data_IF_650211981977
#
_entry.id   IF_650211981977
#
_cell.length_a   1.000
_cell.length_b   1.000
_cell.length_c   1.000
_cell.angle_alpha   90.00
_cell.angle_beta   90.00
_cell.angle_gamma   90.00
#
_symmetry.space_group_name_H-M   'P 1'
#
loop_
_entity.id
_entity.type
_entity.pdbx_description
1 polymer ?
#
# COMPACT_ATOMS: atom_id res chain seq x y z
N UNK A 1 19.74 28.51 -45.54
CA UNK A 1 19.69 28.16 -43.96
C UNK A 1 19.04 26.94 -43.61
N UNK A 2 19.98 26.07 -42.82
CA UNK A 2 19.25 24.50 -42.95
C UNK A 2 18.55 25.07 -41.49
N UNK A 3 16.79 24.93 -41.48
CA UNK A 3 16.46 24.39 -39.75
C UNK A 3 16.52 23.22 -39.19
N UNK A 4 17.02 23.32 -38.38
CA UNK A 4 17.77 22.13 -37.16
C UNK A 4 16.66 21.68 -36.48
N UNK A 5 15.48 20.41 -37.11
CA UNK A 5 14.70 19.68 -36.44
C UNK A 5 14.96 18.79 -34.94
N UNK A 6 14.51 19.76 -34.27
CA UNK A 6 14.45 19.73 -32.76
C UNK A 6 13.66 17.81 -32.65
N UNK A 7 13.87 16.75 -32.81
CA UNK A 7 13.04 15.96 -32.29
C UNK A 7 12.70 15.62 -30.98
N UNK A 8 11.78 16.48 -30.38
CA UNK A 8 11.31 16.15 -29.38
C UNK A 8 10.97 14.45 -29.29
N UNK A 9 12.43 13.84 -28.05
CA UNK A 9 11.89 12.34 -27.47
C UNK A 9 10.80 12.81 -26.35
N UNK A 10 10.17 12.59 -26.84
CA UNK A 10 8.33 12.35 -25.40
C UNK A 10 9.13 11.23 -25.26
N UNK A 11 10.18 10.71 -24.05
CA UNK A 11 9.91 9.97 -22.88
C UNK A 11 8.89 9.48 -22.97
N UNK A 12 8.09 8.72 -22.86
CA UNK A 12 7.11 7.80 -22.43
C UNK A 12 7.68 7.07 -21.35
N UNK A 13 7.81 7.59 -20.19
CA UNK A 13 7.72 6.79 -18.87
C UNK A 13 6.62 5.54 -19.19
N UNK A 14 7.49 4.54 -19.62
CA UNK A 14 6.86 3.06 -19.59
C UNK A 14 6.44 2.74 -17.96
N UNK A 15 5.26 3.77 -17.95
CA UNK A 15 3.92 2.81 -16.99
C UNK A 15 4.12 1.59 -17.58
N UNK A 16 5.59 0.59 -16.89
CA UNK A 16 5.52 -0.79 -16.92
C UNK A 16 4.21 -1.10 -16.26
N UNK A 17 3.41 -1.09 -17.02
CA UNK A 17 1.91 -1.95 -16.73
C UNK A 17 2.60 -2.61 -15.75
N UNK A 18 2.32 -2.88 -14.18
CA UNK A 18 2.02 -4.11 -13.52
C UNK A 18 0.97 -4.71 -14.18
N UNK A 19 0.82 -5.61 -14.88
CA UNK A 19 -0.02 -6.36 -15.19
C UNK A 19 -0.09 -7.35 -14.80
N UNK A 20 -0.85 -6.55 -13.19
CA UNK A 20 -2.09 -7.88 -12.33
C UNK A 20 -1.35 -9.13 -12.03
N UNK A 21 -0.32 -9.31 -11.49
CA UNK A 21 -0.28 -10.37 -10.26
C UNK A 21 -1.02 -9.74 -9.51
N UNK A 22 -1.97 -9.84 -9.24
CA UNK A 22 -3.24 -9.88 -8.60
C UNK A 22 -2.57 -9.30 -7.05
N UNK A 23 -3.27 -8.27 -6.13
CA UNK A 23 -2.36 -8.26 -5.10
C UNK A 23 -3.24 -9.28 -4.11
N UNK A 24 -2.25 -9.95 -3.67
CA UNK A 24 -2.50 -11.82 -3.11
C UNK A 24 -2.46 -11.45 -1.55
N UNK A 25 -2.74 -10.26 -1.18
CA UNK A 25 -3.20 -9.88 0.59
C UNK A 25 -4.34 -9.51 0.87
N UNK A 26 -5.04 -9.72 1.57
CA UNK A 26 -5.86 -9.64 2.72
C UNK A 26 -6.23 -8.37 2.42
N UNK A 27 -6.79 -7.59 2.37
CA UNK A 27 -7.40 -5.99 2.62
C UNK A 27 -7.27 -6.15 4.20
N UNK A 28 -6.80 -5.07 5.00
CA UNK A 28 -6.76 -4.84 6.37
C UNK A 28 -8.04 -4.39 6.62
N UNK A 29 -7.69 -4.68 8.69
CA UNK A 29 -9.20 -4.29 8.83
C UNK A 29 -9.85 -2.65 8.92
N UNK A 30 -10.56 -2.33 9.27
CA UNK A 30 -11.35 -1.53 8.61
C UNK A 30 -10.22 -0.64 9.36
N UNK A 31 -10.26 -0.15 10.91
CA UNK A 31 -9.60 0.66 11.64
C UNK A 31 -7.96 0.74 11.18
N UNK A 32 -7.58 0.30 10.79
CA UNK A 32 -5.67 -0.28 10.47
C UNK A 32 -6.03 0.67 8.99
N UNK A 33 -6.97 0.35 8.37
CA UNK A 33 -7.16 0.94 6.77
C UNK A 33 -7.67 2.54 7.11
N UNK A 34 -8.50 3.01 7.56
CA UNK A 34 -8.87 4.03 8.19
C UNK A 34 -7.98 4.95 8.38
N UNK A 35 -6.86 4.29 9.13
CA UNK A 35 -5.31 5.20 10.13
C UNK A 35 -4.36 5.53 8.95
N UNK A 36 -4.04 4.03 7.91
CA UNK A 36 -3.08 4.34 6.83
C UNK A 36 -3.69 5.39 5.90
N UNK A 37 -5.20 5.38 5.39
CA UNK A 37 -5.64 5.90 4.87
C UNK A 37 -5.57 7.83 5.39
N UNK A 38 -5.48 7.91 6.52
CA UNK A 38 -5.68 9.13 7.18
C UNK A 38 -4.63 9.62 7.21
N UNK A 39 -3.28 9.07 7.71
CA UNK A 39 -1.74 9.70 7.29
C UNK A 39 -1.52 9.18 5.88
N UNK A 40 -1.89 9.12 5.47
CA UNK A 40 -1.37 8.56 3.85
C UNK A 40 -1.91 9.76 3.35
N UNK A 41 -2.76 9.87 3.53
CA UNK A 41 -3.35 11.41 2.88
C UNK A 41 -3.05 12.29 3.13
N UNK A 42 -2.25 12.86 4.27
CA UNK A 42 -1.63 14.14 4.75
C UNK A 42 0.11 13.93 4.45
N UNK A 43 0.63 12.73 3.90
CA UNK A 43 1.14 12.92 3.26
C UNK A 43 1.34 12.81 1.68
N UNK A 44 0.64 12.17 1.04
CA UNK A 44 -0.20 12.26 -0.07
C UNK A 44 -1.34 12.32 -0.72
N UNK A 45 -1.87 13.40 -1.02
CA UNK A 45 -3.24 13.51 -1.27
C UNK A 45 -4.33 12.67 -2.16
N UNK A 46 -3.42 11.83 -3.16
CA UNK A 46 -3.68 11.37 -3.71
C UNK A 46 -3.55 9.62 -3.17
N UNK A 47 -3.27 9.37 -1.72
CA UNK A 47 -3.00 7.95 -1.25
C UNK A 47 -4.15 7.04 -1.68
N UNK A 48 -3.84 6.04 -1.90
CA UNK A 48 -5.23 4.98 -1.82
C UNK A 48 -4.91 3.39 -1.99
N UNK A 49 -5.97 2.90 -0.90
CA UNK A 49 -5.07 1.32 -1.36
C UNK A 49 -6.10 0.47 -2.23
N UNK A 50 -7.12 1.27 -2.69
CA UNK A 50 -7.77 0.88 -3.98
C UNK A 50 -6.56 0.50 -5.11
N UNK A 51 -6.47 -0.92 -5.30
CA UNK A 51 -5.67 -1.46 -6.57
C UNK A 51 -6.13 -1.04 -8.06
N UNK A 52 -7.19 -0.56 -8.08
CA UNK A 52 -7.26 -0.25 -9.47
C UNK A 52 -6.56 1.29 -9.84
N UNK A 53 -6.51 2.21 -8.69
CA UNK A 53 -6.55 3.80 -8.83
C UNK A 53 -4.93 3.65 -9.20
N UNK A 54 -4.60 4.66 -10.44
CA UNK A 54 -3.45 4.70 -10.86
C UNK A 54 -1.96 5.31 -9.77
N UNK A 55 -2.70 5.73 -8.40
CA UNK A 55 -2.15 6.49 -7.53
C UNK A 55 -1.72 4.84 -6.65
N UNK A 56 -1.63 3.50 -6.73
CA UNK A 56 -2.01 2.88 -6.19
C UNK A 56 -0.80 2.53 -5.39
N UNK A 57 0.38 2.11 -6.46
CA UNK A 57 1.64 1.54 -6.41
C UNK A 57 2.56 2.47 -5.80
N UNK A 58 2.06 3.92 -6.08
CA UNK A 58 2.85 4.89 -5.28
C UNK A 58 2.66 5.16 -4.01
N UNK A 59 1.63 4.84 -3.85
CA UNK A 59 0.55 5.07 -2.12
C UNK A 59 1.71 2.89 -1.17
N UNK A 60 1.48 2.82 -1.51
CA UNK A 60 2.36 1.53 -1.60
C UNK A 60 3.93 1.79 -1.10
N UNK A 61 4.01 2.55 -1.20
CA UNK A 61 5.65 2.91 -1.66
C UNK A 61 5.57 3.86 0.16
N UNK A 62 4.65 4.86 0.44
CA UNK A 62 5.32 5.05 1.74
C UNK A 62 5.06 3.68 2.23
N UNK A 63 3.95 3.11 2.40
CA UNK A 63 4.24 1.96 3.54
C UNK A 63 5.02 0.66 3.43
N UNK A 64 6.11 0.91 2.29
CA UNK A 64 6.38 -0.61 1.85
C UNK A 64 7.84 -0.32 1.46
N UNK A 65 8.00 1.18 1.17
CA UNK A 65 9.28 1.45 0.33
C UNK A 65 10.51 2.30 1.65
N UNK A 66 11.33 1.36 1.98
CA UNK A 66 11.59 1.58 3.43
C UNK A 66 12.95 2.76 3.10
N UNK A 67 12.84 2.96 1.74
CA UNK A 67 13.97 4.25 1.19
C UNK A 67 13.38 5.60 0.87
N UNK A 68 12.17 5.34 0.97
CA UNK A 68 10.90 6.30 0.55
C UNK A 68 11.02 7.30 1.76
N UNK A 69 11.35 9.01 1.26
CA UNK A 69 11.58 9.70 2.19
C UNK A 69 10.58 10.23 3.53
N UNK A 70 9.44 9.62 3.17
CA UNK A 70 8.12 9.65 3.95
C UNK A 70 7.66 8.54 4.11
N UNK A 71 8.48 7.38 4.27
CA UNK A 71 8.21 5.93 5.27
C UNK A 71 8.24 5.93 6.40
N UNK A 72 9.26 6.31 7.03
CA UNK A 72 9.37 6.64 8.72
C UNK A 72 8.01 7.60 8.93
N UNK A 73 7.90 8.50 8.90
CA UNK A 73 7.14 9.50 9.26
C UNK A 73 5.33 8.69 9.02
N UNK A 74 4.96 8.19 8.22
CA UNK A 74 4.07 7.23 7.76
C UNK A 74 3.58 6.20 8.65
N UNK A 75 5.10 4.99 9.09
CA UNK A 75 4.87 3.96 9.63
C UNK A 75 4.73 4.71 11.28
N UNK A 76 5.64 5.78 11.70
CA UNK A 76 5.23 6.22 12.86
C UNK A 76 3.55 6.71 13.38
N UNK A 77 3.18 7.89 12.42
CA UNK A 77 1.66 7.99 12.73
C UNK A 77 1.10 7.02 12.26
N UNK A 78 1.13 6.23 11.63
CA UNK A 78 -0.03 5.45 11.26
C UNK A 78 -0.10 4.21 12.39
N UNK A 79 1.30 4.00 12.76
CA UNK A 79 1.51 3.08 13.91
C UNK A 79 0.70 3.62 15.40
N UNK A 80 1.14 4.74 15.32
CA UNK A 80 0.40 5.58 16.55
C UNK A 80 -0.83 5.52 16.89
N UNK A 81 -1.57 5.52 15.08
CA UNK A 81 -2.95 5.31 14.65
C UNK A 81 -3.86 4.00 15.29
N UNK A 82 -2.70 2.83 14.70
CA UNK A 82 -2.95 1.68 14.95
C UNK A 82 -3.24 1.57 16.22
N UNK A 83 -2.39 2.11 17.17
CA UNK A 83 -2.75 1.60 18.81
C UNK A 83 -3.89 0.96 19.81
N UNK A 84 -4.85 2.09 19.27
CA UNK A 84 -6.48 1.49 19.51
C UNK A 84 -6.97 0.67 18.91
N UNK A 85 -6.52 0.03 17.71
CA UNK A 85 -7.13 -0.66 17.12
C UNK A 85 -7.46 -2.29 17.80
N UNK A 86 -8.41 -3.37 17.00
CA UNK A 86 -8.77 -4.43 17.88
C UNK A 86 -7.47 -5.03 17.23
N UNK A 87 -6.59 -6.09 18.11
CA UNK A 87 -5.96 -6.71 18.33
C UNK A 87 -5.38 -7.61 16.86
N UNK A 88 -6.79 -8.36 16.35
CA UNK A 88 -6.55 -8.96 15.54
C UNK A 88 -6.37 -8.21 14.40
N UNK A 89 -7.05 -7.64 14.14
CA UNK A 89 -6.27 -6.07 12.33
C UNK A 89 -4.55 -6.10 13.03
N UNK A 90 -4.65 -5.33 14.12
CA UNK A 90 -2.75 -5.26 13.86
C UNK A 90 -1.95 -6.52 13.62
N UNK A 91 -2.34 -7.80 14.36
CA UNK A 91 -2.13 -8.98 13.86
C UNK A 91 -1.75 -9.50 12.40
N UNK A 92 -3.20 -9.03 11.75
CA UNK A 92 -3.28 -9.72 10.59
C UNK A 92 -2.19 -8.30 9.78
N UNK A 93 -2.75 -6.89 9.91
CA UNK A 93 -1.45 -6.27 9.13
C UNK A 93 -0.09 -6.33 9.28
N UNK A 94 0.80 -6.77 10.65
CA UNK A 94 2.25 -7.62 11.21
C UNK A 94 2.50 -8.66 10.39
N UNK A 95 1.04 -9.59 10.21
CA UNK A 95 1.87 -10.55 9.44
C UNK A 95 1.81 -11.08 8.45
N UNK A 96 1.13 -9.82 7.26
CA UNK A 96 1.26 -9.31 6.00
C UNK A 96 2.10 -8.74 5.48
N UNK A 97 2.73 -7.86 6.31
CA UNK A 97 3.64 -6.36 6.25
C UNK A 97 4.89 -7.16 5.34
N UNK A 98 5.49 -7.66 6.17
CA UNK A 98 6.66 -8.62 5.48
C UNK A 98 6.77 -9.09 4.13
N UNK A 99 5.92 -9.83 3.78
CA UNK A 99 5.03 -10.50 2.32
C UNK A 99 4.98 -9.18 1.59
N UNK A 100 3.79 -8.28 1.78
CA UNK A 100 3.66 -7.25 1.06
C UNK A 100 5.04 -6.57 0.86
N UNK A 101 5.99 -6.09 1.58
CA UNK A 101 6.95 -5.73 1.39
C UNK A 101 8.12 -5.75 0.15
N UNK A 102 7.97 -7.37 0.40
CA UNK A 102 8.84 -7.71 -0.49
C UNK A 102 8.09 -8.07 -1.78
N UNK A 103 6.87 -8.25 -1.89
CA UNK A 103 6.01 -8.21 -2.91
C UNK A 103 6.33 -6.92 -3.81
N UNK A 104 5.92 -5.76 -3.24
CA UNK A 104 6.17 -4.57 -3.28
C UNK A 104 7.48 -4.25 -3.86
N UNK A 105 8.59 -5.11 -3.43
CA UNK A 105 9.96 -4.82 -3.81
C UNK A 105 10.20 -5.33 -6.03
N UNK A 106 9.61 -6.44 -5.74
CA UNK A 106 9.34 -6.95 -6.46
C UNK A 106 8.88 -6.25 -8.06
N UNK A 107 7.37 -5.78 -7.64
CA UNK A 107 6.67 -5.12 -8.02
C UNK A 107 7.05 -3.22 -9.09
N UNK A 108 8.00 -2.93 -8.41
CA UNK A 108 8.40 -1.71 -8.31
C UNK A 108 9.69 -1.54 -9.43
N UNK A 109 10.19 -2.86 -9.46
CA UNK A 109 11.34 -3.17 -10.25
C UNK A 109 11.27 -3.61 -11.80
N UNK A 110 9.60 -3.60 -11.93
CA UNK A 110 9.61 -4.70 -13.38
C UNK A 110 9.40 -5.77 -13.23
N UNK A 111 10.83 -6.39 -12.65
CA UNK A 111 11.09 -7.77 -12.67
C UNK A 111 9.39 -8.70 -12.14
N UNK A 112 8.95 -8.20 -11.55
CA UNK A 112 7.43 -8.92 -10.74
C UNK A 112 6.76 -9.53 -11.70
N UNK A 113 6.81 -11.00 -12.71
CA UNK A 113 5.81 -12.35 -12.43
C UNK A 113 6.88 -13.29 -12.54
N UNK A 114 6.76 -13.80 -11.14
CA UNK A 114 7.13 -15.84 -11.30
C UNK A 114 6.07 -16.14 -12.09
N UNK A 115 6.52 -16.54 -13.48
CA UNK A 115 5.44 -17.48 -13.90
C UNK A 115 4.87 -18.68 -12.80
N UNK A 116 3.32 -18.55 -13.36
CA UNK A 116 2.65 -19.29 -12.80
C UNK A 116 3.46 -20.60 -13.43
N UNK A 117 3.85 -21.62 -12.13
CA UNK A 117 4.40 -22.96 -12.83
C UNK A 117 3.14 -23.57 -13.28
N UNK A 118 3.33 -23.74 -14.45
CA UNK A 118 2.59 -24.45 -14.97
C UNK A 118 2.59 -26.07 -14.54
N UNK A 119 1.49 -26.25 -13.84
CA UNK A 119 1.22 -27.23 -13.18
C UNK A 119 0.55 -28.28 -14.31
N UNK A 120 1.40 -28.83 -15.28
CA UNK A 120 0.84 -30.12 -16.20
C UNK A 120 0.36 -31.16 -15.54
N UNK A 121 -0.77 -31.58 -15.59
CA UNK A 121 -1.13 -32.53 -15.23
C UNK A 121 -2.95 -32.27 -15.00
N UNK A 122 -3.59 -32.66 -16.58
CA UNK A 122 -5.30 -32.50 -16.25
C UNK A 122 -6.13 -33.63 -15.78
N UNK A 123 -7.57 -32.71 -15.73
CA UNK A 123 -8.65 -33.77 -16.18
C UNK A 123 -9.54 -32.78 -16.19
N UNK A 124 -9.92 -33.21 -17.75
CA UNK A 124 -11.11 -32.42 -18.08
C UNK A 124 -12.55 -33.24 -17.28
N UNK A 125 -13.28 -32.57 -16.39
CA UNK A 125 -14.85 -33.12 -16.32
C UNK A 125 -15.56 -31.99 -16.52
N UNK A 126 -16.88 -32.36 -17.31
CA UNK A 126 -17.62 -31.28 -17.91
C UNK A 126 -18.52 -30.57 -16.52
N UNK A 127 -18.93 -29.17 -17.08
CA UNK A 127 -19.97 -28.63 -16.13
C UNK A 127 -21.27 -28.98 -16.36
N UNK A 128 -21.58 -29.71 -15.60
CA UNK A 128 -23.14 -30.04 -15.55
C UNK A 128 -23.57 -28.94 -15.02
N UNK A 129 -24.86 -28.20 -15.78
CA UNK A 129 -26.10 -27.14 -15.47
C UNK A 129 -26.39 -27.77 -14.50
N UNK A 130 -26.93 -26.93 -12.85
CA UNK A 130 -27.87 -27.37 -12.30
C UNK A 130 -29.13 -26.00 -12.62
N UNK A 131 -30.26 -26.79 -13.07
CA UNK A 131 -31.60 -25.71 -13.19
C UNK A 131 -31.91 -25.15 -11.92
N UNK A 132 -32.65 -23.94 -11.66
CA UNK A 132 -32.71 -23.17 -10.98
C UNK A 132 -33.76 -23.35 -9.75
N UNK A 133 -34.03 -22.61 -9.09
CA UNK A 133 -35.34 -22.37 -7.99
C UNK A 133 -35.04 -21.26 -7.88
N UNK A 134 -35.79 -19.92 -8.40
CA UNK A 134 -36.90 -19.06 -7.44
C UNK A 134 -36.81 -18.21 -6.41
N UNK A 135 -36.81 -16.83 -6.12
CA UNK A 135 -36.60 -16.41 -4.93
C UNK A 135 -37.59 -15.40 -4.92
N UNK A 136 -38.05 -15.45 -3.39
CA UNK A 136 -39.50 -14.92 -3.36
C UNK A 136 -38.74 -13.62 -2.56
N UNK A 137 -39.71 -13.00 -2.64
CA UNK A 137 -39.93 -11.46 -1.77
C UNK A 137 -39.48 -11.42 -0.13
N UNK A 138 -39.10 -10.83 0.85
CA UNK A 138 -38.60 -10.69 1.39
C UNK A 138 -39.40 -8.75 1.88
N UNK A 139 -39.81 -8.66 2.85
CA UNK A 139 -40.09 -7.23 2.78
C UNK A 139 -39.31 -6.13 4.04
N UNK A 140 -39.47 -4.99 3.26
CA UNK A 140 -39.00 -3.44 4.33
C UNK A 140 -39.06 -3.99 5.83
N UNK A 141 -38.01 -3.06 6.85
CA UNK A 141 -37.85 -2.82 8.05
C UNK A 141 -37.34 -1.25 8.41
N UNK A 142 -37.85 -0.80 8.39
CA UNK A 142 -37.51 0.61 9.02
C UNK A 142 -37.48 0.90 10.91
N UNK A 143 -36.92 1.78 11.37
CA UNK A 143 -37.17 2.23 12.08
C UNK A 143 -35.89 2.23 13.01
N UNK A 144 -35.15 3.25 13.28
CA UNK A 144 -35.05 4.67 14.50
C UNK A 144 -34.09 3.79 15.94
N UNK A 145 -33.06 4.62 16.50
CA UNK A 145 -33.49 6.13 16.53
C UNK A 145 -32.27 6.31 17.33
N UNK A 146 -32.28 7.41 17.59
CA UNK A 146 -31.10 8.31 17.68
C UNK A 146 -30.44 8.16 18.93
N UNK A 147 -29.32 8.27 19.63
CA UNK A 147 -28.90 8.90 21.36
C UNK A 147 -27.37 9.39 21.53
N UNK A 148 -26.99 10.62 21.58
CA UNK A 148 -26.10 11.25 22.29
C UNK A 148 -25.97 11.46 23.31
N UNK A 149 -24.45 11.22 23.47
CA UNK A 149 -24.35 12.23 24.93
C UNK A 149 -23.18 13.19 24.39
N UNK A 150 -23.31 14.04 25.54
CA UNK A 150 -21.85 15.33 25.72
C UNK A 150 -21.19 14.92 26.56
N UNK A 151 -19.71 15.95 26.57
CA UNK A 151 -19.28 16.45 27.64
C UNK A 151 -18.19 15.42 27.94
N UNK A 152 -17.00 16.14 27.46
CA UNK A 152 -15.60 15.49 28.54
C UNK A 152 -14.92 16.28 27.93
N UNK A 153 -14.50 17.24 29.02
CA UNK A 153 -13.72 18.58 29.63
C UNK A 153 -11.64 17.75 29.09
N UNK A 154 -10.95 19.09 28.73
CA UNK A 154 -9.62 19.36 28.12
C UNK A 154 -8.98 19.30 29.41
N UNK A 155 -7.91 17.31 29.62
CA UNK A 155 -7.25 18.05 30.63
C UNK A 155 -5.26 17.98 30.05
N UNK A 156 -5.26 19.27 30.43
CA UNK A 156 -3.69 19.78 30.94
C UNK A 156 -2.47 18.90 30.37
N UNK A 157 -1.67 20.07 29.76
CA UNK A 157 -0.09 19.12 28.95
C UNK A 157 0.55 18.89 30.35
N UNK A 158 1.63 18.13 30.54
CA UNK A 158 3.04 18.33 31.21
C UNK A 158 4.13 18.98 30.54
N UNK A 159 4.68 20.09 31.23
CA UNK A 159 5.63 21.12 30.35
C UNK A 159 6.63 19.96 30.28
N UNK A 160 7.57 20.59 29.35
CA UNK A 160 9.20 20.84 29.25
C UNK A 160 9.91 19.47 29.80
N UNK A 161 10.55 18.78 28.94
CA UNK A 161 11.75 17.83 29.05
C UNK A 161 12.34 17.71 27.91
N UNK A 162 13.30 18.95 27.79
CA UNK A 162 14.55 19.05 27.08
C UNK A 162 15.65 17.88 27.28
N UNK A 163 16.07 17.27 26.18
CA UNK A 163 17.13 16.33 26.76
C UNK A 163 17.70 15.56 25.43
N UNK A 164 18.91 16.08 24.49
CA UNK A 164 19.55 16.06 23.41
C UNK A 164 19.74 14.73 22.80
N UNK A 165 19.40 14.61 21.78
CA UNK A 165 19.93 13.67 20.64
C UNK A 165 21.01 13.88 20.03
N UNK A 166 21.88 13.37 20.51
CA UNK A 166 23.58 13.25 19.83
C UNK A 166 23.73 12.94 18.50
N UNK A 167 24.16 13.84 17.58
CA UNK A 167 24.72 14.03 16.56
C UNK A 167 25.41 12.25 15.91
N UNK A 168 25.05 11.14 15.59
CA UNK A 168 26.12 9.69 15.22
C UNK A 168 26.14 10.34 13.97
N UNK A 169 26.86 11.01 13.06
CA UNK A 169 27.38 10.80 11.36
C UNK A 169 28.03 9.38 11.04
N UNK A 170 27.21 8.83 10.63
CA UNK A 170 27.52 7.09 9.89
C UNK A 170 27.70 7.83 8.59
N UNK A 171 28.98 8.46 8.11
CA UNK A 171 29.17 7.95 6.57
C UNK A 171 29.12 6.92 5.93
N UNK A 172 28.43 6.56 5.15
CA UNK A 172 28.38 5.52 4.25
C UNK A 172 29.27 6.17 2.47
N UNK A 173 30.45 5.65 2.31
CA UNK A 173 31.14 6.15 1.32
C UNK A 173 30.72 5.19 0.23
N UNK A 174 30.64 5.79 -0.40
CA UNK A 174 30.31 5.88 -2.49
C UNK A 174 31.54 5.15 -3.11
N UNK A 175 31.36 4.01 -2.69
CA UNK A 175 32.22 3.19 -3.73
C UNK A 175 31.58 2.80 -5.17
N UNK A 176 32.15 3.45 -6.00
CA UNK A 176 31.82 3.60 -7.83
C UNK A 176 32.86 2.30 -8.00
N UNK A 177 32.50 1.13 -8.84
CA UNK A 177 33.31 0.34 -9.63
C UNK A 177 32.66 -0.86 -10.14
N UNK A 178 31.90 -0.33 -11.44
CA UNK A 178 32.15 -1.43 -12.45
C UNK A 178 32.16 -1.11 -13.65
N UNK A 179 32.79 -0.72 -14.38
CA UNK A 179 33.37 -0.68 -15.55
C UNK A 179 33.09 -1.91 -16.40
N UNK A 180 32.31 -1.92 -17.23
CA UNK A 180 32.05 -2.71 -18.17
C UNK A 180 32.74 -1.87 -19.06
N UNK A 181 33.88 -2.36 -19.66
CA UNK A 181 34.34 -2.83 -21.48
C UNK A 181 33.48 -4.00 -22.12
N UNK A 182 32.95 -3.36 -23.21
CA UNK A 182 33.14 -4.49 -24.23
C UNK A 182 32.48 -3.80 -25.53
N UNK A 183 33.47 -3.44 -26.90
CA UNK A 183 33.07 -3.70 -28.08
C UNK A 183 32.94 -2.20 -28.63
#
# INVERSE_FOLDING_TARGET
MRFLTVAAVVSVVAVASAQTAKYPFKPDGPCVEACTLKEGKLLFPNFTHDENSPYWLESLGYDHDRKHPKYTDMMMKAGMCMGPCPLAEQELFKSQFQAKTEWYAKAKSGAGQPEPSAGTGGSSVAPTRPTGASVAPVPSGAHGSATAPAGGKPTEAPKNGAVSVASGMVGVAAALLSAVALL
#
